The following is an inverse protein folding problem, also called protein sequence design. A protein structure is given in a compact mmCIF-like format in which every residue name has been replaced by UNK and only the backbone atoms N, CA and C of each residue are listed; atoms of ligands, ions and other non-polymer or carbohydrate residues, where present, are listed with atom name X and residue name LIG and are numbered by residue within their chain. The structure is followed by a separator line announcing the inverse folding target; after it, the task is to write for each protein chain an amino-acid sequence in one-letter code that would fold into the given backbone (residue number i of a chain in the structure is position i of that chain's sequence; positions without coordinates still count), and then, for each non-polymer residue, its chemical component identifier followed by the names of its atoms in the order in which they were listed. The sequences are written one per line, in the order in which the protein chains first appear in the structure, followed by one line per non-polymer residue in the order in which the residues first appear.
data_IF_590136063695
#
_entry.id   IF_590136063695
#
_cell.length_a   1.000
_cell.length_b   1.000
_cell.length_c   1.000
_cell.angle_alpha   90.00
_cell.angle_beta   90.00
_cell.angle_gamma   90.00
#
_symmetry.space_group_name_H-M   'P 1'
#
loop_
_entity.id
_entity.type
_entity.pdbx_description
1 polymer ?
#
# COMPACT_ATOMS: atom_id res chain seq x y z
N UNK A 1 4.04 25.30 6.74
CA UNK A 1 4.72 24.16 8.01
C UNK A 1 3.93 22.86 7.67
N UNK A 2 4.21 22.74 6.46
CA UNK A 2 4.42 21.08 5.91
C UNK A 2 5.51 20.16 5.18
N UNK A 3 5.64 19.45 4.87
CA UNK A 3 6.63 18.69 3.94
C UNK A 3 5.94 18.93 2.54
N UNK A 4 4.26 19.19 2.33
CA UNK A 4 3.45 18.96 1.53
C UNK A 4 3.49 20.13 0.63
N UNK A 5 4.20 20.93 0.54
CA UNK A 5 4.80 21.85 -0.81
C UNK A 5 6.24 21.37 -1.22
N UNK A 6 6.97 20.80 -0.60
CA UNK A 6 8.48 20.24 -0.84
C UNK A 6 8.55 19.24 -2.06
N UNK A 7 8.86 19.06 -2.76
CA UNK A 7 9.27 17.89 -3.74
C UNK A 7 9.78 16.85 -3.46
N UNK A 8 10.80 17.07 -2.00
CA UNK A 8 12.20 16.21 -1.27
C UNK A 8 11.46 15.50 -0.42
N UNK A 9 9.97 15.61 0.04
CA UNK A 9 8.97 15.21 0.60
C UNK A 9 8.13 14.11 -0.09
N UNK A 10 8.24 14.70 -1.12
CA UNK A 10 7.00 13.56 -2.08
C UNK A 10 5.84 14.14 -1.85
N UNK A 11 4.57 13.76 -2.88
CA UNK A 11 3.58 13.91 -2.88
C UNK A 11 2.86 12.83 -2.36
N UNK A 12 1.46 12.56 -2.55
CA UNK A 12 0.31 11.55 -1.81
C UNK A 12 0.76 10.23 -2.51
N UNK A 13 1.72 10.19 -3.71
CA UNK A 13 1.62 8.90 -4.52
C UNK A 13 3.36 8.47 -3.56
N UNK A 14 3.61 9.00 -3.13
CA UNK A 14 5.18 8.85 -2.40
C UNK A 14 4.91 8.63 -1.20
N UNK A 15 4.62 9.40 -0.69
CA UNK A 15 4.16 9.42 1.39
C UNK A 15 2.91 8.17 1.23
N UNK A 16 2.07 7.60 0.43
CA UNK A 16 0.70 7.03 0.64
C UNK A 16 0.86 5.56 -0.66
N UNK A 17 0.65 5.75 -1.90
CA UNK A 17 1.07 4.86 -2.67
C UNK A 17 2.18 4.26 -2.99
N UNK A 18 3.17 4.75 -2.00
CA UNK A 18 4.55 3.91 -2.12
C UNK A 18 4.12 2.49 -1.01
N UNK A 19 3.55 2.09 -0.39
CA UNK A 19 2.90 1.53 0.75
C UNK A 19 1.90 0.34 -0.54
N UNK A 20 0.97 0.89 -1.07
CA UNK A 20 0.27 0.53 -2.09
C UNK A 20 0.94 -0.56 -2.94
N UNK A 21 1.94 0.24 -3.33
CA UNK A 21 2.95 -0.74 -4.28
C UNK A 21 3.44 -1.87 -3.81
N UNK A 22 4.04 -1.22 -2.63
CA UNK A 22 4.95 -2.75 -1.76
C UNK A 22 3.50 -3.45 -1.39
N UNK A 23 2.54 -3.42 -1.63
CA UNK A 23 1.74 -4.69 -1.28
C UNK A 23 1.00 -4.93 -2.42
N UNK A 24 1.03 -4.26 -3.17
CA UNK A 24 0.81 -5.38 -4.81
C UNK A 24 1.70 -5.81 -5.47
N UNK A 25 2.88 -5.42 -5.16
CA UNK A 25 3.88 -6.45 -5.51
C UNK A 25 3.96 -7.36 -4.44
N UNK A 26 3.94 -7.50 -3.08
CA UNK A 26 4.41 -8.44 -2.28
C UNK A 26 3.03 -9.49 -2.29
N UNK A 27 1.90 -9.48 -2.58
CA UNK A 27 0.66 -9.81 -3.14
C UNK A 27 0.55 -10.46 -4.21
N UNK A 28 1.20 -9.96 -5.60
CA UNK A 28 1.00 -10.17 -6.97
C UNK A 28 2.29 -10.67 -7.57
N UNK A 29 3.52 -10.18 -6.94
CA UNK A 29 4.87 -10.27 -7.30
C UNK A 29 4.64 -8.51 -8.44
N UNK A 30 6.18 -9.14 -9.11
CA UNK A 30 7.06 -7.54 -10.02
C UNK A 30 5.89 -6.77 -10.81
N UNK A 31 5.88 -5.53 -10.84
CA UNK A 31 4.73 -4.82 -12.12
C UNK A 31 5.79 -4.74 -13.14
N UNK A 32 5.48 -4.95 -13.82
CA UNK A 32 6.71 -4.30 -15.30
C UNK A 32 6.56 -2.91 -15.76
N UNK A 33 5.03 -2.47 -16.05
CA UNK A 33 4.61 -1.73 -17.05
C UNK A 33 3.42 -0.31 -15.78
N UNK A 34 3.74 0.83 -16.03
CA UNK A 34 2.72 1.66 -15.37
C UNK A 34 2.32 2.77 -16.26
N UNK A 35 0.98 3.50 -15.67
CA UNK A 35 0.37 4.52 -16.50
C UNK A 35 0.01 5.45 -15.49
N UNK A 36 0.91 6.22 -15.20
CA UNK A 36 0.01 7.43 -14.13
C UNK A 36 -0.69 8.41 -14.39
N UNK A 37 -1.35 9.22 -13.26
CA UNK A 37 -1.82 9.87 -13.27
C UNK A 37 -1.75 10.86 -11.64
N UNK A 38 -0.97 11.96 -12.04
CA UNK A 38 -0.59 12.51 -10.37
C UNK A 38 -1.04 14.54 -10.50
N UNK A 39 -1.90 14.39 -9.83
CA UNK A 39 -2.39 15.75 -9.64
C UNK A 39 -2.58 16.43 -8.31
N UNK A 40 -2.20 18.02 -8.22
CA UNK A 40 -2.26 18.76 -7.50
C UNK A 40 -3.51 19.48 -7.30
N UNK A 41 -4.42 19.25 -6.43
CA UNK A 41 -5.65 20.15 -6.30
C UNK A 41 -6.04 21.23 -5.74
N UNK A 42 -4.75 21.25 -4.65
CA UNK A 42 -4.64 22.41 -3.36
C UNK A 42 -3.72 23.25 -4.54
N UNK A 43 -3.61 24.32 -5.10
CA UNK A 43 -2.07 24.50 -5.87
C UNK A 43 -1.00 25.35 -4.62
N UNK A 44 -2.07 25.97 -3.90
CA UNK A 44 -1.21 26.66 -2.37
C UNK A 44 -1.21 25.99 -1.20
N UNK A 45 -0.59 26.25 -0.18
CA UNK A 45 -1.26 25.98 1.54
C UNK A 45 -0.26 26.94 2.14
N UNK A 46 -0.67 27.08 3.31
CA UNK A 46 0.15 28.46 4.43
C UNK A 46 1.78 28.08 4.57
N UNK A 47 2.45 28.72 4.72
CA UNK A 47 4.16 28.60 4.74
C UNK A 47 4.62 28.37 5.87
N UNK A 48 3.65 28.56 7.00
CA UNK A 48 3.84 29.01 8.70
C UNK A 48 4.31 30.34 9.25
N UNK A 49 4.64 30.95 8.37
CA UNK A 49 5.12 32.27 8.74
C UNK A 49 3.94 33.54 8.47
N UNK A 50 2.78 32.70 8.44
CA UNK A 50 1.96 34.13 8.02
C UNK A 50 1.68 34.07 6.61
N UNK A 51 1.92 33.77 5.24
CA UNK A 51 2.03 33.66 3.82
C UNK A 51 1.37 32.39 3.71
N UNK A 52 1.68 32.28 2.06
CA UNK A 52 0.94 30.85 1.06
C UNK A 52 2.28 30.57 0.34
N UNK A 53 2.43 29.50 0.07
CA UNK A 53 3.66 28.60 -0.55
C UNK A 53 2.80 28.06 -1.35
N UNK A 54 3.08 28.19 -2.94
CA UNK A 54 2.45 27.30 -4.18
C UNK A 54 3.34 25.64 -3.85
N UNK A 55 2.13 24.31 -3.56
CA UNK A 55 2.69 23.20 -4.12
C UNK A 55 3.34 22.81 -5.46
N UNK A 56 4.03 21.90 -5.16
CA UNK A 56 5.22 21.35 -6.30
C UNK A 56 5.07 19.82 -5.90
N UNK A 57 4.03 19.25 -5.62
CA UNK A 57 3.46 17.85 -5.17
C UNK A 57 2.22 17.10 -5.31
N UNK A 58 2.20 16.32 -5.62
CA UNK A 58 0.55 15.87 -5.94
C UNK A 58 -0.39 15.64 -4.58
N UNK A 59 -1.61 15.65 -4.16
CA UNK A 59 -2.67 15.76 -3.38
C UNK A 59 -3.18 14.19 -4.14
N UNK A 60 -3.26 14.27 -4.48
CA UNK A 60 -3.53 12.43 -5.36
C UNK A 60 -2.76 12.28 -6.67
N UNK A 61 -2.20 10.67 -6.82
CA UNK A 61 -1.53 10.26 -7.55
C UNK A 61 -2.34 8.62 -7.78
N UNK A 62 -2.30 8.20 -8.68
CA UNK A 62 -3.66 7.37 -9.35
C UNK A 62 -2.08 6.49 -10.39
N UNK A 63 -2.11 4.92 -10.56
CA UNK A 63 -1.69 4.49 -11.54
C UNK A 63 -2.50 2.99 -12.18
N UNK A 64 -2.49 2.64 -13.10
CA UNK A 64 -3.07 1.57 -13.84
C UNK A 64 -1.21 0.84 -13.94
N UNK A 65 -1.41 -0.65 -13.49
CA UNK A 65 -0.73 -1.11 -13.45
C UNK A 65 -0.40 -2.87 -14.04
N UNK A 66 0.38 -3.04 -14.47
CA UNK A 66 0.87 -4.54 -15.71
C UNK A 66 1.65 -5.45 -14.57
N UNK A 67 1.66 -6.60 -14.59
CA UNK A 67 2.48 -7.62 -13.62
C UNK A 67 3.09 -8.69 -14.64
N UNK A 68 4.09 -9.00 -14.26
CA UNK A 68 5.24 -10.09 -15.48
C UNK A 68 4.64 -11.55 -15.17
N UNK A 69 3.60 -11.85 -14.13
CA UNK A 69 2.33 -12.71 -14.58
C UNK A 69 1.70 -12.04 -14.96
N UNK A 70 0.89 -11.25 -15.87
CA UNK A 70 -0.07 -11.01 -16.72
C UNK A 70 -1.37 -10.43 -16.05
N UNK A 71 -1.26 -9.83 -14.72
CA UNK A 71 -2.47 -9.52 -14.26
C UNK A 71 -2.02 -8.11 -14.32
N UNK A 72 -3.58 -7.37 -13.90
CA UNK A 72 -3.39 -5.47 -13.92
C UNK A 72 -4.27 -5.34 -12.58
N UNK A 73 -3.85 -3.97 -12.39
CA UNK A 73 -4.68 -3.47 -11.47
C UNK A 73 -4.56 -2.29 -11.30
N UNK A 74 -5.09 -1.29 -10.39
CA UNK A 74 -4.99 0.18 -10.30
C UNK A 74 -4.37 0.40 -8.83
N UNK A 75 -4.14 1.76 -8.66
CA UNK A 75 -3.52 2.07 -6.98
C UNK A 75 -4.38 3.50 -7.31
N UNK A 76 -4.47 3.76 -5.96
CA UNK A 76 -4.67 5.26 -5.99
C UNK A 76 -3.96 5.61 -4.04
N UNK A 77 -2.98 6.53 -3.99
CA UNK A 77 -2.99 7.64 -2.88
C UNK A 77 -3.52 9.27 -3.13
N UNK A 78 -4.06 9.24 -1.57
CA UNK A 78 -4.86 10.57 -2.33
C UNK A 78 -4.81 11.09 -0.77
N UNK A 79 -4.40 12.47 0.13
CA UNK A 79 -4.43 13.39 0.59
C UNK A 79 -5.58 13.97 0.91
N UNK A 80 -6.67 14.11 0.08
CA UNK A 80 -7.71 14.98 -0.13
C UNK A 80 -9.31 13.78 0.16
N UNK A 81 -9.21 12.60 0.42
CA UNK A 81 -10.08 12.00 0.54
C UNK A 81 -11.22 12.01 1.62
N UNK A 82 -11.66 13.19 1.58
CA UNK A 82 -12.64 13.45 2.63
C UNK A 82 -12.97 12.17 3.62
N UNK A 83 -13.69 12.03 4.67
CA UNK A 83 -14.00 10.95 5.60
C UNK A 83 -13.13 9.76 5.67
N UNK A 84 -11.64 9.12 4.53
CA UNK A 84 -11.02 8.57 5.28
C UNK A 84 -10.30 9.08 6.14
N UNK A 85 -9.69 7.86 7.17
CA UNK A 85 -8.57 8.30 8.00
C UNK A 85 -7.27 7.82 7.80
N UNK A 86 -7.34 5.94 7.70
CA UNK A 86 -6.20 5.55 7.49
C UNK A 86 -6.64 4.01 6.46
N UNK A 87 -7.01 4.55 4.98
CA UNK A 87 -7.58 3.58 4.53
C UNK A 87 -6.52 2.95 3.43
N UNK A 88 -5.95 1.94 3.79
CA UNK A 88 -4.68 0.85 3.19
C UNK A 88 -5.15 -0.07 2.79
N UNK A 89 -6.59 -0.08 1.95
CA UNK A 89 -7.47 -1.38 1.50
C UNK A 89 -6.65 -1.99 0.35
N UNK A 90 -6.98 -3.63 -0.31
CA UNK A 90 -6.53 -3.86 -1.16
C UNK A 90 -7.65 -4.67 -1.87
N UNK A 91 -7.62 -5.59 -3.00
CA UNK A 91 -9.02 -6.59 -3.31
C UNK A 91 -8.01 -7.40 -4.41
N UNK A 92 -8.11 -8.08 -4.20
CA UNK A 92 -7.07 -9.65 -5.21
C UNK A 92 -8.13 -10.17 -5.79
N UNK A 93 -8.55 -10.46 -7.38
CA UNK A 93 -9.15 -11.38 -8.10
C UNK A 93 -8.55 -12.77 -8.99
N UNK A 94 -8.73 -13.73 -8.26
CA UNK A 94 -8.22 -14.61 -9.00
C UNK A 94 -9.41 -15.65 -9.67
N UNK A 95 -8.74 -16.50 -9.99
CA UNK A 95 -9.89 -17.69 -11.08
C UNK A 95 -10.89 -18.67 -9.62
N UNK A 96 -10.08 -18.76 -8.35
CA UNK A 96 -10.56 -19.47 -7.50
C UNK A 96 -10.96 -18.88 -6.42
N UNK A 97 -11.11 -17.48 -6.28
CA UNK A 97 -11.31 -16.86 -5.62
C UNK A 97 -10.75 -15.60 -5.44
N UNK A 98 -11.33 -14.68 -3.93
CA UNK A 98 -11.19 -13.56 -3.99
C UNK A 98 -10.49 -13.22 -2.71
N UNK A 99 -9.76 -12.34 -2.34
CA UNK A 99 -9.31 -11.57 -1.25
C UNK A 99 -9.94 -10.10 -0.80
N UNK A 100 -10.37 -9.40 0.06
CA UNK A 100 -10.75 -8.00 0.37
C UNK A 100 -9.58 -7.51 2.05
N UNK A 101 -9.26 -6.66 1.85
CA UNK A 101 -8.99 -5.96 2.99
C UNK A 101 -9.20 -4.44 3.07
N UNK A 102 -9.31 -4.21 4.33
CA UNK A 102 -9.84 -3.05 4.77
C UNK A 102 -8.90 -2.07 6.15
N UNK A 103 -7.85 -1.55 5.64
CA UNK A 103 -7.17 -1.14 6.78
C UNK A 103 -7.51 -0.54 7.67
N UNK A 104 -8.80 -0.15 7.99
CA UNK A 104 -9.21 0.98 8.99
C UNK A 104 -10.39 -0.64 9.49
N UNK A 105 -9.95 -1.40 9.41
CA UNK A 105 -10.54 -2.72 10.09
C UNK A 105 -9.20 -3.94 9.84
N UNK A 106 -7.98 -3.45 10.49
CA UNK A 106 -6.98 -4.12 10.25
C UNK A 106 -7.08 -5.33 10.77
N UNK A 107 -7.82 -6.37 11.67
CA UNK A 107 -8.13 -7.86 12.01
C UNK A 107 -9.14 -8.55 11.32
N UNK A 108 -9.52 -7.98 10.15
CA UNK A 108 -10.45 -8.73 9.17
C UNK A 108 -9.94 -8.83 7.84
N UNK A 109 -10.17 -9.97 7.39
CA UNK A 109 -9.75 -10.75 6.26
C UNK A 109 -10.78 -11.03 5.16
N UNK A 110 -11.63 -10.55 4.04
CA UNK A 110 -12.52 -11.11 3.49
C UNK A 110 -12.09 -12.17 2.17
N UNK A 111 -12.37 -13.63 2.66
CA UNK A 111 -11.91 -14.38 1.57
C UNK A 111 -13.44 -14.69 0.70
N UNK A 112 -12.91 -15.12 -0.61
CA UNK A 112 -14.41 -15.83 -1.48
C UNK A 112 -13.53 -17.06 -2.36
N UNK A 113 -14.37 -18.14 -2.35
CA UNK A 113 -14.20 -19.24 -2.58
C UNK A 113 -14.80 -19.50 -3.72
N UNK A 114 -14.47 -20.02 -5.27
CA UNK A 114 -15.26 -19.89 -6.31
C UNK A 114 -15.56 -21.29 -6.36
N UNK A 115 -15.29 -22.54 -5.53
CA UNK A 115 -15.36 -23.87 -4.90
C UNK A 115 -16.54 -24.31 -4.29
N UNK A 116 -16.87 -23.05 -3.39
CA UNK A 116 -18.23 -22.86 -1.90
C UNK A 116 -19.31 -23.73 -3.21
N UNK A 117 -20.25 -24.15 -2.31
CA UNK A 117 -21.76 -24.36 -2.22
C UNK A 117 -22.52 -23.55 -3.28
N UNK A 118 -23.49 -23.83 -4.39
CA UNK A 118 -24.21 -22.89 -4.59
C UNK A 118 -25.22 -22.23 -3.41
N UNK A 119 -25.62 -21.38 -3.78
CA UNK A 119 -26.52 -20.51 -2.54
C UNK A 119 -25.58 -20.30 -0.98
N UNK A 120 -24.21 -20.64 -1.15
CA UNK A 120 -23.40 -20.33 0.04
C UNK A 120 -22.52 -19.73 -0.46
N UNK A 121 -22.16 -19.29 -1.76
CA UNK A 121 -20.82 -18.39 -2.16
C UNK A 121 -21.14 -16.83 -1.77
N UNK A 122 -19.83 -16.45 -1.37
CA UNK A 122 -19.87 -15.58 -0.68
C UNK A 122 -18.74 -14.69 -0.09
N UNK A 123 -18.17 -13.68 0.64
CA UNK A 123 -17.02 -13.14 1.34
C UNK A 123 -17.11 -13.41 2.64
N UNK A 124 -16.51 -14.41 3.05
CA UNK A 124 -16.58 -14.64 4.45
C UNK A 124 -15.17 -13.80 5.16
N UNK A 125 -15.54 -13.65 6.16
CA UNK A 125 -15.08 -12.97 7.06
C UNK A 125 -14.26 -14.38 7.85
N UNK A 126 -13.02 -13.16 7.75
CA UNK A 126 -11.83 -14.27 8.78
C UNK A 126 -11.52 -13.08 9.70
N UNK A 127 -11.71 -13.46 11.08
CA UNK A 127 -10.83 -12.79 12.25
C UNK A 127 -9.66 -12.99 12.44
N UNK A 128 -8.48 -12.13 12.26
CA UNK A 128 -7.09 -12.60 12.74
C UNK A 128 -7.21 -12.65 14.21
N UNK A 129 -6.16 -13.73 14.56
CA UNK A 129 -5.84 -14.56 15.76
C UNK A 129 -5.28 -15.81 15.84
N UNK A 130 -5.03 -16.54 16.80
CA UNK A 130 -3.12 -17.40 17.28
C UNK A 130 -3.38 -18.01 16.28
N UNK A 131 -4.23 -18.56 15.68
CA UNK A 131 -3.83 -19.39 14.41
C UNK A 131 -3.31 -19.03 13.34
N UNK A 132 -2.85 -17.49 13.32
CA UNK A 132 -2.18 -16.47 12.16
C UNK A 132 -0.84 -15.91 12.56
N UNK A 133 -0.05 -16.86 12.46
CA UNK A 133 1.38 -16.08 12.70
C UNK A 133 1.55 -15.00 12.05
N UNK A 134 2.18 -13.87 13.19
CA UNK A 134 2.99 -14.58 14.37
C UNK A 134 1.55 -13.76 15.87
N UNK A 135 0.41 -13.35 15.46
CA UNK A 135 -0.36 -12.88 16.46
C UNK A 135 -0.60 -13.52 17.89
N UNK A 136 -0.07 -14.94 17.93
CA UNK A 136 -0.72 -15.74 19.03
C UNK A 136 0.82 -14.84 20.09
N UNK A 137 1.82 -14.27 19.75
CA UNK A 137 2.96 -13.86 20.66
C UNK A 137 2.48 -12.34 21.48
N UNK A 138 1.04 -11.93 20.69
CA UNK A 138 0.27 -10.81 20.94
C UNK A 138 -0.62 -11.09 22.54
N UNK A 139 -1.71 -12.06 21.51
CA UNK A 139 -2.90 -12.49 22.29
C UNK A 139 -3.20 -13.90 21.63
N UNK A 140 -3.34 -14.59 23.29
CA UNK A 140 -3.63 -16.11 23.13
C UNK A 140 -4.95 -16.29 22.65
N UNK A 141 -6.26 -15.12 22.86
CA UNK A 141 -6.96 -15.32 22.07
C UNK A 141 -7.62 -14.74 21.19
N UNK A 142 -8.40 -15.59 20.27
CA UNK A 142 -9.09 -14.93 19.26
C UNK A 142 -10.10 -13.20 19.38
N UNK A 143 -10.69 -12.75 18.29
CA UNK A 143 -11.03 -11.40 18.77
C UNK A 143 -11.18 -10.38 19.61
N UNK A 144 -9.58 -9.91 19.92
CA UNK A 144 -9.21 -9.27 21.11
C UNK A 144 -9.00 -7.96 20.04
N UNK A 145 -8.35 -8.32 19.00
CA UNK A 145 -7.77 -7.57 18.20
C UNK A 145 -5.86 -6.80 18.15
N UNK A 146 -5.26 -6.45 17.45
CA UNK A 146 -3.75 -6.01 17.45
C UNK A 146 -4.04 -4.62 16.49
N UNK A 147 -3.27 -3.36 17.07
CA UNK A 147 -3.27 -2.19 16.05
C UNK A 147 -1.93 -2.42 15.56
N UNK A 148 -1.60 -0.52 15.21
CA UNK A 148 -0.81 -0.06 14.38
C UNK A 148 0.41 -0.27 15.25
N UNK A 149 0.97 -0.48 16.32
CA UNK A 149 2.19 -0.33 17.02
C UNK A 149 2.27 -1.94 17.43
N UNK A 150 1.55 -2.68 17.35
CA UNK A 150 1.52 -4.10 16.79
C UNK A 150 2.05 -4.59 15.85
N UNK A 151 2.29 -3.64 14.68
CA UNK A 151 3.03 -3.86 13.27
C UNK A 151 4.38 -3.60 13.44
N UNK A 152 4.68 -2.50 13.86
CA UNK A 152 5.88 -2.16 14.32
C UNK A 152 7.18 -2.66 15.37
N UNK A 153 5.96 -3.68 16.21
CA UNK A 153 6.84 -4.76 17.02
C UNK A 153 7.03 -5.92 16.20
N UNK A 154 6.36 -6.29 15.13
CA UNK A 154 6.48 -7.35 13.97
C UNK A 154 7.81 -6.78 13.34
N UNK A 155 7.53 -5.59 13.00
CA UNK A 155 8.77 -5.46 12.10
C UNK A 155 9.80 -5.09 12.67
N UNK A 156 10.12 -4.52 14.21
CA UNK A 156 11.24 -4.54 14.93
C UNK A 156 11.79 -5.98 15.08
N UNK A 157 11.18 -7.24 15.26
CA UNK A 157 11.04 -8.15 15.70
C UNK A 157 12.20 -9.08 14.48
N UNK A 158 11.52 -8.77 13.25
CA UNK A 158 12.23 -9.23 11.77
C UNK A 158 13.35 -8.48 11.95
N UNK A 159 13.32 -7.31 11.96
CA UNK A 159 14.87 -6.82 12.00
C UNK A 159 16.13 -7.49 12.91
N UNK A 160 15.65 -7.41 13.74
CA UNK A 160 16.37 -8.12 15.14
C UNK A 160 17.07 -9.20 14.59
N UNK A 161 15.80 -10.38 14.58
CA UNK A 161 16.20 -12.15 13.39
C UNK A 161 17.09 -11.60 12.20
N UNK A 162 17.16 -10.95 11.82
CA UNK A 162 17.75 -11.13 10.19
C UNK A 162 19.27 -10.63 11.13
N UNK A 163 19.51 -9.85 11.90
CA UNK A 163 20.57 -9.24 12.28
C UNK A 163 21.20 -10.58 13.02
N UNK A 164 20.95 -11.23 13.76
CA UNK A 164 20.96 -12.15 14.71
C UNK A 164 21.37 -13.51 14.13
N UNK A 165 20.54 -13.92 13.38
CA UNK A 165 20.74 -15.31 12.09
C UNK A 165 21.60 -15.15 11.13
N UNK A 166 21.85 -13.78 10.60
CA UNK A 166 22.82 -13.35 9.41
C UNK A 166 21.59 -14.15 8.53
N UNK A 167 20.15 -13.60 8.07
CA UNK A 167 19.33 -14.17 7.06
C UNK A 167 19.41 -12.62 6.88
N UNK A 168 18.85 -13.58 5.35
CA UNK A 168 17.99 -11.91 4.33
C UNK A 168 16.87 -11.62 5.21
N UNK A 169 16.73 -9.99 5.27
CA UNK A 169 15.82 -9.50 5.19
C UNK A 169 14.96 -8.70 3.81
N UNK A 170 14.08 -9.17 3.76
CA UNK A 170 12.68 -9.15 2.46
C UNK A 170 12.92 -7.53 2.03
N UNK A 171 12.77 -6.68 3.33
CA UNK A 171 12.58 -5.63 3.09
C UNK A 171 13.61 -4.56 3.73
N UNK A 172 14.43 -5.17 2.67
CA UNK A 172 15.75 -3.99 2.86
C UNK A 172 15.76 -2.76 1.79
N UNK A 173 16.95 -2.32 1.48
CA UNK A 173 17.36 -1.03 0.81
C UNK A 173 16.80 -1.47 -0.67
N UNK A 174 17.26 -2.93 -1.16
CA UNK A 174 16.81 -3.19 -2.72
C UNK A 174 15.13 -2.79 -2.58
N UNK A 175 14.59 -3.64 -1.94
CA UNK A 175 13.18 -3.45 -1.81
C UNK A 175 12.76 -2.28 -1.86
N UNK A 176 13.40 -1.31 -0.88
CA UNK A 176 13.06 0.32 -1.05
C UNK A 176 12.90 1.07 -2.35
N UNK A 177 14.56 1.04 -2.94
CA UNK A 177 15.06 1.15 -4.23
C UNK A 177 13.98 0.79 -5.52
N UNK A 178 13.02 -0.41 -5.22
CA UNK A 178 12.27 -0.96 -6.26
C UNK A 178 10.74 -0.30 -6.02
N UNK A 179 10.79 -0.25 -4.79
CA UNK A 179 9.42 0.33 -4.68
C UNK A 179 9.58 2.19 -5.40
N UNK A 180 10.66 2.87 -4.60
CA UNK A 180 10.79 4.21 -5.16
C UNK A 180 11.05 4.23 -6.53
N UNK A 181 11.66 3.45 -7.23
CA UNK A 181 11.82 3.43 -8.77
C UNK A 181 10.35 3.04 -9.36
N UNK A 182 9.43 2.75 -8.90
CA UNK A 182 7.84 2.11 -9.19
C UNK A 182 7.41 4.13 -9.14
N UNK A 183 7.47 4.36 -7.70
CA UNK A 183 6.74 5.78 -7.65
C UNK A 183 7.38 6.96 -8.48
N UNK A 184 8.45 6.87 -8.95
CA UNK A 184 9.78 7.78 -10.02
C UNK A 184 8.64 7.47 -11.27
N UNK A 185 8.42 6.44 -11.64
CA UNK A 185 8.21 5.82 -13.13
C UNK A 185 6.31 5.95 -13.13
N UNK A 186 6.03 6.11 -12.31
CA UNK A 186 4.54 6.49 -12.43
C UNK A 186 4.15 8.18 -12.30
N UNK A 187 5.30 8.87 -11.96
CA UNK A 187 5.17 10.69 -11.90
C UNK A 187 6.07 10.80 -13.61
N UNK A 188 6.31 9.87 -13.92
CA UNK A 188 7.32 10.13 -15.26
C UNK A 188 6.36 9.92 -16.23
N UNK A 189 5.44 8.94 -16.28
CA UNK A 189 4.64 8.28 -17.04
C UNK A 189 3.01 9.29 -17.00
N UNK A 190 3.06 10.22 -16.09
CA UNK A 190 1.91 11.31 -15.69
C UNK A 190 2.37 12.19 -16.41
N UNK A 191 3.69 12.80 -16.66
CA UNK A 191 4.20 13.85 -17.24
C UNK A 191 4.10 13.64 -18.86
N UNK A 192 4.47 12.39 -19.23
CA UNK A 192 4.27 11.45 -20.66
C UNK A 192 3.42 11.56 -21.39
N UNK A 193 2.11 11.08 -20.24
CA UNK A 193 0.59 10.77 -20.39
C UNK A 193 0.92 9.54 -21.42
N UNK A 194 1.90 8.33 -21.17
CA UNK A 194 1.98 7.13 -21.73
C UNK A 194 2.68 6.01 -21.07
N UNK A 195 2.02 5.16 -21.15
CA UNK A 195 2.92 3.85 -20.80
C UNK A 195 4.58 4.03 -20.69
N UNK A 196 5.15 3.70 -19.18
CA UNK A 196 6.29 3.68 -19.08
C UNK A 196 6.23 2.14 -18.43
N UNK A 197 7.29 1.61 -18.96
CA UNK A 197 7.92 0.21 -18.14
C UNK A 197 8.92 0.66 -17.25
N UNK A 198 9.03 -0.70 -15.99
CA UNK A 198 9.94 -0.02 -15.10
C UNK A 198 11.32 -0.78 -15.70
N UNK A 199 11.98 -0.27 -15.36
CA UNK A 199 13.85 -0.39 -15.30
C UNK A 199 14.30 -1.29 -14.10
#
# INVERSE_FOLDING_TARGET
FTFRHDPAGGGALADLGSHALATAEFLLGPITEVMGDCVTVINERPDGKGGSRNVEVDDVGRAFLRFANGASGSIEGNWIATGRKMQHDFEVYGTKGALAFMGERLNELHFFDATDTDGRQGFRKIEAGPAHPPYGRFIVAPGHQIGFNDLKTIEVAGFVRAIAEGAPEPFNFRAGLRIQSLVETIQKSSREQRWAKIE
#
